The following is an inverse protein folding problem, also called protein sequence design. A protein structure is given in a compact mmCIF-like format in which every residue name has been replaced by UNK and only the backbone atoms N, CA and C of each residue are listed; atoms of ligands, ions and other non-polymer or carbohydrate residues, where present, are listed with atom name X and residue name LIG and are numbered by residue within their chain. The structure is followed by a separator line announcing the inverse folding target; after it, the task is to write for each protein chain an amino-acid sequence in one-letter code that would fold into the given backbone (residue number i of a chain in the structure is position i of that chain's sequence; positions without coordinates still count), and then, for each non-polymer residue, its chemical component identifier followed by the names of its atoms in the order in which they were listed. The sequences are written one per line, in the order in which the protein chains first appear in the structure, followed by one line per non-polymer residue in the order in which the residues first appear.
data_IF_535576201723
#
_entry.id   IF_535576201723
#
_cell.length_a   1.000
_cell.length_b   1.000
_cell.length_c   1.000
_cell.angle_alpha   90.00
_cell.angle_beta   90.00
_cell.angle_gamma   90.00
#
_symmetry.space_group_name_H-M   'P 1'
#
loop_
_entity.id
_entity.type
_entity.pdbx_description
1 polymer ?
#
# COMPACT_ATOMS: atom_id res chain seq x y z
N UNK A 1 19.18 -28.37 -58.98
CA UNK A 1 20.02 -29.66 -58.80
C UNK A 1 20.19 -30.00 -57.18
N UNK A 2 19.78 -30.73 -56.32
CA UNK A 2 20.32 -31.50 -55.22
C UNK A 2 20.14 -30.69 -53.75
N UNK A 3 18.74 -30.63 -53.34
CA UNK A 3 18.52 -32.66 -52.16
C UNK A 3 19.90 -32.41 -51.54
N UNK A 4 18.68 -32.84 -49.61
CA UNK A 4 19.27 -33.40 -48.64
C UNK A 4 20.23 -32.73 -47.54
N UNK A 5 19.51 -32.77 -46.24
CA UNK A 5 19.01 -33.36 -45.74
C UNK A 5 18.93 -32.88 -44.13
N UNK A 6 17.80 -33.33 -43.48
CA UNK A 6 17.47 -32.99 -42.38
C UNK A 6 18.28 -34.72 -41.43
N UNK A 7 18.53 -34.45 -40.16
CA UNK A 7 18.64 -35.62 -39.27
C UNK A 7 18.04 -34.89 -37.75
N UNK A 8 16.78 -35.93 -37.89
CA UNK A 8 16.61 -35.97 -36.52
C UNK A 8 16.84 -35.42 -35.01
N UNK A 9 15.68 -35.24 -34.45
CA UNK A 9 15.22 -35.28 -32.80
C UNK A 9 15.70 -36.23 -32.13
N UNK A 10 16.49 -35.61 -30.76
CA UNK A 10 16.93 -37.01 -30.31
C UNK A 10 16.57 -36.53 -28.74
N UNK A 11 16.30 -36.99 -28.40
CA UNK A 11 15.31 -37.10 -26.78
C UNK A 11 16.81 -37.44 -26.05
N UNK A 12 16.75 -36.26 -24.83
CA UNK A 12 17.65 -36.73 -23.92
C UNK A 12 16.72 -35.82 -22.74
N UNK A 13 16.26 -37.21 -22.21
CA UNK A 13 15.53 -37.15 -21.07
C UNK A 13 16.66 -36.80 -19.90
N UNK A 14 15.84 -35.17 -18.77
CA UNK A 14 16.42 -34.63 -18.08
C UNK A 14 15.61 -34.05 -16.65
N UNK A 15 15.22 -35.09 -16.29
CA UNK A 15 14.78 -34.24 -14.41
C UNK A 15 14.38 -32.89 -14.46
N UNK A 16 13.36 -32.88 -13.97
CA UNK A 16 12.18 -31.63 -13.92
C UNK A 16 12.78 -31.30 -12.69
N UNK A 17 13.93 -30.63 -12.08
CA UNK A 17 14.29 -29.38 -11.09
C UNK A 17 13.08 -28.86 -10.87
N UNK A 18 12.54 -29.10 -9.87
CA UNK A 18 11.27 -28.45 -9.11
C UNK A 18 12.32 -27.60 -7.94
N UNK A 19 12.30 -25.88 -9.09
CA UNK A 19 12.44 -24.88 -8.28
C UNK A 19 11.74 -24.91 -7.11
N UNK A 20 12.05 -25.47 -5.88
CA UNK A 20 12.13 -24.97 -4.42
C UNK A 20 12.31 -23.50 -4.56
N UNK A 21 11.21 -22.30 -4.31
CA UNK A 21 11.20 -21.18 -3.66
C UNK A 21 11.90 -21.36 -2.31
N UNK A 22 13.35 -21.50 -1.94
CA UNK A 22 13.90 -21.29 -0.51
C UNK A 22 13.71 -19.82 0.08
N UNK A 23 12.54 -20.10 0.66
CA UNK A 23 11.87 -19.22 1.41
C UNK A 23 13.26 -18.71 2.45
N UNK A 24 14.05 -17.73 1.90
CA UNK A 24 15.36 -17.22 2.86
C UNK A 24 14.59 -17.42 4.24
N UNK A 25 15.02 -18.48 5.05
CA UNK A 25 14.61 -18.06 6.79
C UNK A 25 15.58 -16.86 7.33
N UNK A 26 15.18 -15.73 7.28
CA UNK A 26 15.62 -14.84 7.50
C UNK A 26 16.18 -15.41 8.92
N UNK A 27 17.68 -15.57 9.41
CA UNK A 27 18.33 -15.92 10.60
C UNK A 27 18.76 -14.77 11.13
N UNK A 28 17.76 -15.06 12.15
CA UNK A 28 17.50 -13.94 13.63
C UNK A 28 18.90 -14.02 13.90
N UNK A 29 19.30 -12.60 13.33
CA UNK A 29 21.07 -12.44 14.33
C UNK A 29 20.04 -11.57 15.31
N UNK A 30 20.54 -12.23 16.94
CA UNK A 30 20.23 -11.21 18.02
C UNK A 30 20.54 -10.16 17.80
N UNK A 31 19.75 -9.17 17.26
CA UNK A 31 20.65 -7.40 17.40
C UNK A 31 20.59 -6.90 18.24
N UNK A 32 21.05 -6.54 19.19
CA UNK A 32 20.91 -5.92 21.07
C UNK A 32 19.67 -5.31 20.60
N UNK A 33 18.94 -5.00 21.58
CA UNK A 33 17.92 -4.14 21.23
C UNK A 33 18.58 -3.15 21.21
N UNK A 34 19.90 -2.49 22.13
CA UNK A 34 20.58 -1.73 21.79
C UNK A 34 20.31 -1.20 20.59
N UNK A 35 21.02 -1.80 19.85
CA UNK A 35 21.17 -1.22 17.91
C UNK A 35 20.06 -1.14 17.66
N UNK A 36 18.22 -2.19 17.88
CA UNK A 36 17.30 -1.37 17.31
C UNK A 36 16.91 -0.18 17.90
N UNK A 37 17.04 0.25 18.90
CA UNK A 37 16.88 1.77 19.19
C UNK A 37 17.42 2.83 18.89
N UNK A 38 18.75 2.40 18.49
CA UNK A 38 19.62 3.03 18.17
C UNK A 38 19.27 3.66 16.42
N UNK A 39 19.25 2.20 15.58
CA UNK A 39 18.53 2.55 14.36
C UNK A 39 16.81 3.21 13.95
N UNK A 40 16.15 3.22 15.00
CA UNK A 40 14.45 3.32 15.15
C UNK A 40 15.12 4.96 15.47
N UNK A 41 16.01 5.72 15.80
CA UNK A 41 16.63 7.20 16.17
C UNK A 41 17.10 7.10 14.69
N UNK A 42 18.22 6.83 14.49
CA UNK A 42 18.87 7.21 12.94
C UNK A 42 17.81 7.45 11.57
N UNK A 43 16.97 6.54 12.25
CA UNK A 43 15.54 6.57 10.42
C UNK A 43 15.14 8.15 11.08
N UNK A 44 14.88 8.63 12.03
CA UNK A 44 14.07 9.93 12.44
C UNK A 44 15.16 10.87 11.17
N UNK A 45 16.27 11.07 11.96
CA UNK A 45 17.43 11.85 11.23
C UNK A 45 17.17 11.52 9.69
N UNK A 46 17.19 11.00 8.96
CA UNK A 46 17.27 10.32 7.50
C UNK A 46 15.87 10.69 6.74
N UNK A 47 15.04 10.68 7.33
CA UNK A 47 13.89 10.81 6.78
C UNK A 47 13.02 12.66 7.27
N UNK A 48 13.28 12.76 8.56
CA UNK A 48 12.69 14.14 8.27
C UNK A 48 14.34 15.46 8.80
N UNK A 49 13.68 16.09 8.01
CA UNK A 49 15.24 17.19 7.79
C UNK A 49 14.70 18.33 9.01
N UNK A 50 14.03 18.29 9.31
CA UNK A 50 13.30 18.82 11.08
C UNK A 50 14.12 18.47 12.17
N UNK A 51 14.89 16.97 12.12
CA UNK A 51 15.03 16.39 13.31
C UNK A 51 16.22 17.05 13.79
N UNK A 52 16.27 17.90 15.08
CA UNK A 52 17.97 18.52 15.24
C UNK A 52 19.09 17.70 16.21
N UNK A 53 18.01 17.39 16.79
CA UNK A 53 19.17 16.39 18.26
C UNK A 53 18.41 15.10 18.95
N UNK A 54 19.26 14.39 19.01
CA UNK A 54 19.05 13.08 19.61
C UNK A 54 17.59 13.44 21.16
N UNK A 55 18.15 14.16 21.45
CA UNK A 55 17.25 14.80 23.11
C UNK A 55 16.27 14.80 22.37
N UNK A 56 16.13 15.83 21.58
CA UNK A 56 14.44 16.20 21.31
C UNK A 56 13.69 15.24 20.13
N UNK A 57 14.31 13.70 19.39
CA UNK A 57 14.25 12.94 18.76
C UNK A 57 13.36 12.15 20.38
N UNK A 58 14.21 11.77 20.84
CA UNK A 58 13.41 10.68 21.98
C UNK A 58 12.25 11.22 23.05
N UNK A 59 12.50 12.72 22.82
CA UNK A 59 11.22 13.22 23.93
C UNK A 59 10.06 14.01 22.78
N UNK A 60 10.01 13.99 21.84
CA UNK A 60 9.07 14.70 21.06
C UNK A 60 8.10 13.75 20.05
N UNK A 61 8.98 12.61 18.85
CA UNK A 61 8.57 12.19 18.33
C UNK A 61 8.10 10.88 18.41
N UNK A 62 6.47 10.99 18.57
CA UNK A 62 5.23 10.40 19.01
C UNK A 62 4.94 8.95 18.49
N UNK A 63 5.46 8.57 16.86
CA UNK A 63 6.11 7.93 16.38
C UNK A 63 6.56 6.55 16.86
N UNK A 64 8.16 7.25 17.29
CA UNK A 64 9.11 6.48 17.95
C UNK A 64 8.62 6.15 19.31
N UNK A 65 7.93 7.21 20.05
CA UNK A 65 7.27 6.24 21.20
C UNK A 65 6.38 5.12 21.41
N UNK A 66 5.13 4.99 19.96
CA UNK A 66 4.85 4.07 19.34
C UNK A 66 5.05 2.75 19.12
N UNK A 67 5.99 2.96 18.41
CA UNK A 67 6.94 1.87 17.94
C UNK A 67 7.47 1.29 19.25
N UNK A 68 8.23 1.95 20.17
CA UNK A 68 8.49 1.44 20.95
C UNK A 68 7.90 0.35 22.23
N UNK A 69 6.54 0.85 22.37
CA UNK A 69 5.65 1.16 23.28
C UNK A 69 4.86 -0.75 22.71
N UNK A 70 4.55 -0.60 21.34
CA UNK A 70 4.10 -1.71 20.51
C UNK A 70 5.32 -2.99 20.49
N UNK A 71 6.50 -2.66 20.68
CA UNK A 71 7.66 -3.58 21.28
C UNK A 71 7.24 -4.69 21.91
N UNK A 72 7.03 -3.40 23.28
CA UNK A 72 6.61 -3.70 24.52
C UNK A 72 5.49 -4.69 24.09
N UNK A 73 4.25 -4.17 24.10
CA UNK A 73 3.10 -4.77 24.24
C UNK A 73 2.71 -5.98 23.05
N UNK A 74 3.59 -6.30 21.55
CA UNK A 74 4.25 -7.27 21.01
C UNK A 74 4.87 -8.43 21.75
N UNK A 75 5.75 -8.33 22.92
CA UNK A 75 6.05 -9.01 23.32
C UNK A 75 5.53 -9.88 24.60
N UNK A 76 4.48 -8.77 24.97
CA UNK A 76 3.27 -9.50 25.90
C UNK A 76 2.41 -10.52 24.62
N UNK A 77 1.72 -9.95 23.85
CA UNK A 77 1.49 -10.61 23.00
C UNK A 77 1.13 -11.95 22.54
N UNK A 78 2.90 -11.94 22.26
CA UNK A 78 3.77 -13.47 21.80
C UNK A 78 3.31 -14.55 23.35
N UNK A 79 3.50 -14.06 24.18
CA UNK A 79 3.08 -15.08 25.37
C UNK A 79 2.42 -14.93 26.32
N UNK A 80 1.06 -14.66 25.32
CA UNK A 80 -0.09 -14.59 25.10
C UNK A 80 -1.02 -13.87 26.27
N UNK A 81 -0.24 -13.09 27.05
CA UNK A 81 -0.54 -11.96 27.93
C UNK A 81 -1.50 -11.13 27.17
N UNK A 82 -2.57 -11.34 26.55
CA UNK A 82 -3.64 -10.53 25.34
C UNK A 82 -4.54 -9.23 26.16
N UNK A 83 -4.54 -9.37 27.61
CA UNK A 83 -4.85 -8.14 28.26
C UNK A 83 -3.93 -7.23 28.60
N UNK A 84 -3.13 -7.47 29.05
CA UNK A 84 -1.69 -6.49 29.26
C UNK A 84 -1.18 -6.26 27.79
N UNK A 85 -0.99 -6.47 26.66
CA UNK A 85 -0.63 -6.43 25.43
C UNK A 85 -1.17 -5.19 25.11
N UNK A 86 -3.16 -5.52 25.30
CA UNK A 86 -4.13 -4.51 24.90
C UNK A 86 -4.21 -3.56 25.18
N UNK A 87 -3.58 -3.43 26.46
CA UNK A 87 -3.67 -2.27 27.41
C UNK A 87 -2.52 -1.67 27.32
N UNK A 88 -1.33 -1.85 27.06
CA UNK A 88 -0.19 -1.05 26.72
C UNK A 88 -0.57 -0.25 25.50
N UNK A 89 -1.15 -1.08 24.55
CA UNK A 89 -1.47 -0.17 23.24
C UNK A 89 -2.44 0.95 23.29
N UNK A 90 -3.43 1.03 23.93
CA UNK A 90 -4.01 1.71 24.49
C UNK A 90 -4.08 2.67 25.43
N UNK A 91 -3.03 2.48 26.47
CA UNK A 91 -2.15 3.76 26.70
C UNK A 91 -1.37 4.48 25.86
N UNK A 92 -0.83 3.68 24.86
CA UNK A 92 0.32 4.07 23.83
C UNK A 92 -0.55 5.15 22.69
N UNK A 93 -1.83 4.49 22.49
CA UNK A 93 -2.87 5.08 21.62
C UNK A 93 -3.66 6.93 22.45
N UNK A 94 -3.13 6.60 23.74
CA UNK A 94 -4.37 7.75 24.28
C UNK A 94 -2.64 8.91 24.27
N UNK A 95 -1.45 8.11 24.45
CA UNK A 95 -0.31 9.41 24.51
C UNK A 95 -0.10 9.91 22.77
N UNK A 96 0.18 9.10 22.41
CA UNK A 96 0.58 8.98 20.97
C UNK A 96 -0.59 9.55 19.74
N UNK A 97 -1.86 9.61 20.14
CA UNK A 97 -2.53 9.43 18.73
C UNK A 97 -2.42 8.42 17.73
N UNK A 98 -1.52 7.36 17.97
CA UNK A 98 -1.28 6.18 16.97
C UNK A 98 -1.69 5.11 17.78
N UNK A 99 -2.37 3.98 16.56
CA UNK A 99 -2.99 3.04 17.59
C UNK A 99 -2.58 1.68 16.58
N UNK A 100 -1.51 1.01 17.36
CA UNK A 100 -0.88 -0.12 16.83
C UNK A 100 -1.26 -1.29 17.41
N UNK A 101 -2.23 -2.69 16.95
CA UNK A 101 -2.02 -3.52 17.54
C UNK A 101 -0.98 -4.40 17.66
N UNK A 102 -1.13 -4.93 18.77
CA UNK A 102 0.03 -5.38 19.62
C UNK A 102 0.52 -7.04 18.66
N UNK A 103 -0.21 -7.81 17.95
CA UNK A 103 -0.61 -9.01 17.42
C UNK A 103 1.03 -8.24 15.77
N UNK A 104 0.37 -7.03 15.66
CA UNK A 104 1.04 -6.58 14.33
C UNK A 104 2.63 -7.36 13.93
N UNK A 105 3.08 -7.41 13.07
CA UNK A 105 4.53 -7.61 13.10
C UNK A 105 5.22 -6.71 12.42
N UNK A 106 6.23 -5.67 13.03
CA UNK A 106 6.93 -4.29 12.27
C UNK A 106 8.46 -5.06 12.15
N UNK A 107 8.94 -5.07 11.38
CA UNK A 107 10.43 -4.73 10.55
C UNK A 107 11.26 -3.93 11.20
N UNK A 108 12.55 -3.66 10.80
CA UNK A 108 13.51 -2.60 11.77
C UNK A 108 13.24 -1.13 10.46
N UNK A 109 13.80 -0.29 11.16
CA UNK A 109 13.59 1.00 10.46
C UNK A 109 12.19 1.65 10.46
N UNK A 110 11.14 1.32 11.35
CA UNK A 110 9.71 1.75 10.85
C UNK A 110 9.54 3.24 11.01
N UNK A 111 9.19 3.82 10.00
CA UNK A 111 8.90 5.22 10.61
C UNK A 111 7.71 5.60 10.42
N UNK A 112 7.25 6.82 10.89
CA UNK A 112 6.00 7.38 11.39
C UNK A 112 6.39 8.83 11.46
N UNK A 113 5.66 9.45 10.98
CA UNK A 113 6.15 10.92 10.39
C UNK A 113 4.69 11.61 11.29
N UNK A 114 4.59 12.64 11.69
CA UNK A 114 3.61 13.24 12.37
C UNK A 114 2.31 11.95 13.15
N UNK A 115 1.53 11.15 12.41
CA UNK A 115 1.81 9.74 12.98
C UNK A 115 -0.13 10.35 13.91
N UNK A 116 -0.61 10.78 14.14
CA UNK A 116 -1.49 11.15 14.60
C UNK A 116 -2.84 10.51 13.47
N UNK A 117 -3.75 9.73 14.24
CA UNK A 117 -4.82 8.85 13.50
C UNK A 117 -4.26 7.91 12.66
N UNK A 118 -3.30 7.40 12.78
CA UNK A 118 -2.58 6.08 12.08
C UNK A 118 -2.88 4.96 12.84
N UNK A 119 -3.90 4.05 12.10
CA UNK A 119 -4.21 2.40 12.84
C UNK A 119 -3.68 1.49 11.87
N UNK A 120 -2.80 0.53 12.76
CA UNK A 120 -2.28 -0.50 12.26
C UNK A 120 -2.77 -1.64 13.31
N UNK A 121 -3.85 -2.61 11.69
CA UNK A 121 -3.88 -3.40 12.52
C UNK A 121 -3.74 -5.07 13.28
N UNK A 122 -4.21 -6.08 13.34
CA UNK A 122 -3.91 -7.08 14.17
C UNK A 122 -2.91 -8.10 13.51
N UNK A 123 -3.36 -8.64 11.89
CA UNK A 123 -2.69 -9.63 11.73
C UNK A 123 -1.65 -8.38 10.33
N UNK A 124 -1.48 -7.33 10.19
CA UNK A 124 -0.37 -6.17 9.64
C UNK A 124 1.07 -7.12 9.95
N UNK A 125 1.76 -7.03 8.35
CA UNK A 125 3.04 -7.67 8.68
C UNK A 125 3.84 -6.41 7.59
N UNK A 126 4.79 -5.89 8.52
CA UNK A 126 5.34 -4.55 8.19
C UNK A 126 7.11 -4.81 7.59
N UNK A 127 7.19 -4.95 7.14
CA UNK A 127 9.26 -4.56 6.37
C UNK A 127 9.56 -3.87 6.98
N UNK A 128 10.69 -3.98 6.21
CA UNK A 128 11.99 -2.99 6.55
C UNK A 128 12.14 -1.54 6.28
N UNK A 129 12.52 -0.40 6.71
CA UNK A 129 12.53 0.68 5.87
C UNK A 129 11.25 1.22 5.55
N UNK A 130 10.40 0.70 6.39
CA UNK A 130 8.70 1.68 6.10
C UNK A 130 8.61 2.51 6.45
N UNK A 131 7.55 3.70 5.91
CA UNK A 131 7.44 4.67 5.95
C UNK A 131 6.25 5.16 5.78
N UNK A 132 5.70 5.62 7.23
CA UNK A 132 4.40 5.65 7.02
C UNK A 132 3.51 7.28 7.79
N UNK A 133 2.73 8.24 7.02
CA UNK A 133 2.59 8.88 7.60
C UNK A 133 0.99 9.43 8.45
N UNK A 134 0.04 10.75 8.92
CA UNK A 134 -0.34 10.46 9.84
C UNK A 134 -2.10 10.34 8.69
N UNK A 135 -2.95 9.48 9.47
CA UNK A 135 -3.81 9.39 9.33
C UNK A 135 -4.47 7.89 8.30
N UNK A 136 -3.01 6.97 8.19
CA UNK A 136 -2.72 5.89 7.31
C UNK A 136 -3.54 4.93 8.31
N UNK A 137 -4.25 4.59 7.23
CA UNK A 137 -5.04 2.72 7.83
C UNK A 137 -4.59 1.70 7.35
N UNK A 138 -3.98 0.99 7.98
CA UNK A 138 -3.74 -0.58 7.54
C UNK A 138 -4.94 -1.69 8.06
N UNK A 139 -5.66 -1.44 7.46
CA UNK A 139 -6.84 -2.46 7.90
C UNK A 139 -7.25 -3.46 6.76
N UNK A 140 -9.01 -4.38 7.98
CA UNK A 140 -9.18 -5.70 7.48
C UNK A 140 -10.54 -5.49 6.74
N UNK A 141 -10.97 -5.67 5.53
CA UNK A 141 -11.98 -5.80 4.96
C UNK A 141 -13.31 -6.97 5.91
N UNK A 142 -13.49 -7.04 6.67
CA UNK A 142 -14.49 -8.19 7.08
C UNK A 142 -14.26 -8.66 8.22
N UNK A 143 -15.25 -10.18 8.81
CA UNK A 143 -15.15 -9.91 10.02
C UNK A 143 -14.63 -11.87 10.35
N UNK A 144 -13.72 -11.61 9.04
CA UNK A 144 -12.37 -13.50 9.13
C UNK A 144 -11.49 -13.27 10.16
N UNK A 145 -11.33 -14.62 10.44
CA UNK A 145 -10.95 -14.68 11.90
C UNK A 145 -9.14 -15.30 10.90
N UNK A 146 -8.11 -14.91 11.23
CA UNK A 146 -7.16 -14.87 10.59
C UNK A 146 -6.57 -13.65 10.11
N UNK A 147 -5.27 -14.18 8.36
CA UNK A 147 -4.77 -13.23 8.36
C UNK A 147 -6.00 -11.93 7.68
N UNK A 148 -6.34 -10.93 7.60
CA UNK A 148 -7.19 -10.15 7.05
C UNK A 148 -6.86 -8.34 7.06
N UNK A 149 -5.49 -8.03 7.60
CA UNK A 149 -4.58 -6.92 6.97
C UNK A 149 -3.94 -7.21 6.15
N UNK A 150 -3.26 -6.13 5.79
CA UNK A 150 -2.26 -5.97 4.38
C UNK A 150 -0.80 -6.44 5.05
N UNK A 151 0.29 -6.95 3.81
CA UNK A 151 1.08 -6.82 4.01
C UNK A 151 2.09 -6.00 3.47
N UNK A 152 2.62 -5.39 4.38
CA UNK A 152 3.76 -3.93 3.69
C UNK A 152 5.02 -4.53 3.43
N UNK A 153 5.34 -4.87 2.27
CA UNK A 153 6.88 -5.00 1.79
C UNK A 153 8.06 -3.81 2.63
N UNK A 154 9.07 -4.24 2.12
CA UNK A 154 10.44 -3.61 2.26
C UNK A 154 10.57 -2.09 1.40
N UNK A 155 10.95 -1.03 2.15
CA UNK A 155 11.35 0.21 1.27
C UNK A 155 9.91 0.76 1.19
N UNK A 156 8.66 0.63 1.48
CA UNK A 156 7.18 0.78 1.04
C UNK A 156 7.35 2.23 1.89
N UNK A 157 6.60 3.39 1.18
CA UNK A 157 6.24 4.59 1.20
C UNK A 157 4.23 4.87 1.19
N UNK A 158 3.84 4.97 2.52
CA UNK A 158 2.61 5.41 2.85
C UNK A 158 2.38 6.93 2.92
N UNK A 159 1.93 7.45 1.97
CA UNK A 159 1.54 9.18 1.98
C UNK A 159 0.30 9.12 3.24
N UNK A 160 0.03 10.62 3.61
CA UNK A 160 -0.86 10.98 4.84
C UNK A 160 -1.92 10.16 4.04
N UNK A 161 -3.03 9.77 5.33
CA UNK A 161 -4.60 9.57 4.61
C UNK A 161 -4.80 8.29 4.08
N UNK A 162 -3.50 7.76 3.78
CA UNK A 162 -4.05 6.63 2.86
C UNK A 162 -5.04 5.34 3.59
N UNK A 163 -5.40 4.41 2.72
CA UNK A 163 -6.14 3.21 3.38
C UNK A 163 -6.00 2.00 2.96
N UNK A 164 -4.80 1.02 3.45
CA UNK A 164 -4.88 -0.12 2.34
C UNK A 164 -5.94 -0.95 3.42
N UNK A 165 -6.55 -1.96 2.55
CA UNK A 165 -7.26 -2.55 2.77
C UNK A 165 -7.93 -3.88 2.49
N UNK A 166 -7.56 -4.67 3.73
CA UNK A 166 -7.52 -6.63 3.02
C UNK A 166 -6.67 -6.69 3.34
N UNK A 167 -6.53 -8.20 3.33
CA UNK A 167 -5.49 -9.20 3.37
C UNK A 167 -4.18 -9.11 2.27
N UNK A 168 -4.54 -7.78 1.44
CA UNK A 168 -3.46 -7.78 0.18
C UNK A 168 -1.85 -7.37 0.81
N UNK A 169 -1.10 -7.39 -0.10
CA UNK A 169 0.14 -7.01 -0.47
C UNK A 169 0.70 -6.18 -1.61
N UNK A 170 1.61 -5.23 -0.57
CA UNK A 170 2.09 -3.89 -1.31
C UNK A 170 3.38 -4.50 -1.63
N UNK A 171 3.87 -4.48 -2.44
CA UNK A 171 5.18 -4.75 -3.01
C UNK A 171 6.41 -3.77 -2.64
N UNK A 172 7.25 -4.54 -2.49
CA UNK A 172 8.63 -3.86 -2.08
C UNK A 172 9.13 -2.09 -2.92
N UNK A 173 9.62 -1.25 -2.45
CA UNK A 173 9.97 -0.30 -2.77
C UNK A 173 8.55 0.46 -3.86
N UNK A 174 7.77 0.06 -3.27
CA UNK A 174 6.15 1.01 -3.88
C UNK A 174 5.85 2.48 -3.20
N UNK A 175 5.10 3.45 -3.90
CA UNK A 175 4.77 4.35 -3.22
C UNK A 175 2.97 4.08 -3.01
N UNK A 176 2.79 4.84 -2.10
CA UNK A 176 1.01 4.62 -2.14
C UNK A 176 0.64 6.71 -1.81
N UNK A 177 0.20 7.19 -2.82
CA UNK A 177 -0.02 8.64 -2.68
C UNK A 177 -1.18 9.08 -2.01
N UNK A 178 -0.66 10.12 -0.87
CA UNK A 178 -1.97 10.57 -0.14
C UNK A 178 -3.44 10.72 -0.67
N UNK A 179 -4.27 9.98 0.38
CA UNK A 179 -5.72 9.93 0.81
C UNK A 179 -5.70 8.76 -0.45
N UNK A 180 -5.71 7.92 -0.81
CA UNK A 180 -5.40 7.00 -1.84
C UNK A 180 -6.25 5.72 -0.98
N UNK A 181 -7.15 5.04 -1.55
CA UNK A 181 -7.95 3.70 -0.63
C UNK A 181 -7.93 2.54 -1.92
N UNK A 182 -6.69 1.85 -1.25
CA UNK A 182 -5.88 1.08 -1.93
C UNK A 182 -6.75 -0.56 -1.43
N UNK A 183 -7.31 -1.45 -2.40
CA UNK A 183 -7.84 -2.82 -2.05
C UNK A 183 -7.73 -3.81 -2.95
N UNK A 184 -6.27 -3.80 -3.61
CA UNK A 184 -5.80 -4.58 -4.31
C UNK A 184 -4.76 -4.81 -4.18
N UNK A 185 -3.95 -5.98 -4.51
CA UNK A 185 -2.22 -6.29 -4.46
C UNK A 185 -1.52 -4.96 -5.54
N UNK A 186 -0.08 -4.87 -5.19
CA UNK A 186 -0.21 -3.83 -5.40
C UNK A 186 1.54 -4.57 -5.78
N UNK A 187 2.32 -4.47 -7.06
CA UNK A 187 3.53 -4.92 -7.35
C UNK A 187 4.96 -4.26 -6.98
N UNK A 188 5.46 -4.70 -6.90
CA UNK A 188 6.73 -4.34 -6.34
C UNK A 188 6.89 -2.88 -7.29
N UNK A 189 7.88 -2.19 -6.84
CA UNK A 189 8.55 -0.83 -7.63
C UNK A 189 7.46 -0.05 -8.23
N UNK A 190 6.26 -0.03 -7.61
CA UNK A 190 4.77 0.89 -7.75
C UNK A 190 4.62 2.15 -7.41
N UNK A 191 3.80 3.04 -8.23
CA UNK A 191 3.05 4.27 -7.54
C UNK A 191 1.76 4.15 -7.99
N UNK A 192 0.62 4.28 -6.67
CA UNK A 192 -0.42 3.45 -6.70
C UNK A 192 -1.21 5.44 -6.05
N UNK A 193 -1.82 5.91 -6.81
CA UNK A 193 -3.05 6.95 -6.14
C UNK A 193 -4.12 6.59 -6.82
N UNK A 194 -5.15 7.15 -5.83
CA UNK A 194 -6.81 7.47 -6.25
C UNK A 194 -7.64 6.85 -5.36
N UNK A 195 -8.62 7.09 -5.75
CA UNK A 195 -10.16 6.10 -4.98
C UNK A 195 -11.04 5.31 -6.02
N UNK A 196 -11.34 4.32 -6.03
CA UNK A 196 -9.79 3.39 -5.82
C UNK A 196 -8.45 3.74 -6.28
N UNK A 197 -7.76 2.87 -5.68
CA UNK A 197 -6.62 3.36 -5.74
C UNK A 197 -5.91 2.60 -7.31
N UNK A 198 -4.76 3.07 -7.94
CA UNK A 198 -4.87 2.74 -9.44
C UNK A 198 -2.76 2.73 -9.63
N UNK A 199 -2.56 1.81 -10.41
CA UNK A 199 -0.90 1.68 -10.20
C UNK A 199 -1.27 2.50 -11.49
N UNK A 200 0.05 3.93 -11.41
CA UNK A 200 -0.07 4.68 -12.00
C UNK A 200 1.60 4.83 -12.72
N UNK A 201 2.77 4.67 -12.04
CA UNK A 201 4.00 4.23 -12.39
C UNK A 201 3.98 2.56 -12.08
N UNK A 202 4.92 1.67 -12.57
CA UNK A 202 5.72 0.42 -12.17
C UNK A 202 6.65 0.47 -13.08
N UNK A 203 8.13 -0.20 -12.18
CA UNK A 203 9.32 -0.16 -12.79
C UNK A 203 9.56 1.13 -13.34
N UNK A 204 9.69 2.34 -13.05
CA UNK A 204 9.63 3.73 -13.07
C UNK A 204 9.05 4.26 -14.52
N UNK A 205 8.44 3.54 -15.13
CA UNK A 205 7.41 4.13 -16.40
C UNK A 205 6.50 4.32 -16.15
N UNK A 206 5.65 5.52 -16.27
CA UNK A 206 4.30 5.20 -15.87
C UNK A 206 3.60 4.25 -16.65
N UNK A 207 1.83 3.94 -16.16
CA UNK A 207 1.53 3.33 -16.87
C UNK A 207 -0.13 4.40 -17.48
N UNK A 208 -0.23 4.09 -18.16
CA UNK A 208 -1.55 4.95 -19.10
C UNK A 208 -0.88 6.19 -19.25
N UNK A 209 -2.01 6.76 -19.69
CA UNK A 209 -1.68 8.62 -20.99
C UNK A 209 -1.20 9.04 -20.24
N UNK A 210 -0.05 10.07 -21.42
CA UNK A 210 0.58 11.25 -20.58
C UNK A 210 -0.27 11.54 -19.51
N UNK A 211 -0.14 12.07 -18.31
CA UNK A 211 -0.46 12.63 -17.65
C UNK A 211 0.02 14.34 -17.33
N UNK A 212 -1.04 15.19 -17.97
CA UNK A 212 -0.06 16.51 -17.54
C UNK A 212 -0.06 16.11 -15.80
N UNK A 213 1.01 17.57 -15.30
CA UNK A 213 0.82 17.33 -13.89
C UNK A 213 -0.06 18.56 -13.19
N UNK A 214 -1.05 18.40 -13.83
CA UNK A 214 -2.73 18.90 -13.35
C UNK A 214 -3.38 18.04 -12.98
N UNK A 215 -3.68 16.89 -14.07
CA UNK A 215 -4.37 16.09 -13.91
C UNK A 215 -3.38 14.47 -13.51
N UNK A 216 -3.71 14.40 -12.05
CA UNK A 216 -4.19 13.34 -11.28
C UNK A 216 -5.16 12.40 -11.42
N UNK A 217 -4.79 11.42 -11.42
CA UNK A 217 -5.85 10.50 -12.26
C UNK A 217 -6.93 9.97 -11.46
N UNK A 218 -8.00 10.61 -11.23
CA UNK A 218 -9.02 10.65 -10.57
C UNK A 218 -10.33 9.44 -10.72
N UNK A 219 -10.30 8.14 -10.45
CA UNK A 219 -11.51 7.15 -10.73
C UNK A 219 -13.14 7.83 -11.35
N UNK A 220 -13.20 8.98 -10.42
CA UNK A 220 -13.90 9.60 -10.88
C UNK A 220 -14.20 9.96 -11.56
N UNK A 221 -13.17 11.08 -11.91
CA UNK A 221 -12.97 12.13 -13.01
C UNK A 221 -13.40 11.32 -14.34
N UNK A 222 -12.41 10.62 -14.29
CA UNK A 222 -12.32 9.06 -15.52
C UNK A 222 -13.93 8.83 -16.28
N UNK A 223 -14.84 8.57 -15.07
CA UNK A 223 -15.97 8.10 -14.97
C UNK A 223 -17.13 9.21 -15.38
N UNK A 224 -16.74 10.12 -14.95
CA UNK A 224 -17.57 11.41 -15.65
C UNK A 224 -17.62 12.17 -17.04
N UNK A 225 -15.81 11.74 -17.32
CA UNK A 225 -15.88 12.26 -18.65
C UNK A 225 -16.38 11.19 -19.56
N UNK A 226 -16.25 9.97 -19.09
CA UNK A 226 -17.54 8.81 -19.77
C UNK A 226 -18.68 9.24 -20.60
N UNK A 227 -19.24 9.57 -19.19
CA UNK A 227 -20.55 9.68 -18.83
C UNK A 227 -21.21 11.05 -19.37
N UNK A 228 -20.21 12.23 -19.75
CA UNK A 228 -20.47 13.13 -20.45
C UNK A 228 -20.51 13.25 -21.78
N UNK A 229 -19.52 11.72 -22.34
CA UNK A 229 -19.33 11.73 -23.69
C UNK A 229 -20.65 10.80 -24.47
N UNK A 230 -20.91 10.54 -23.49
CA UNK A 230 -22.61 9.08 -23.36
C UNK A 230 -23.76 10.34 -23.32
N UNK A 231 -23.24 10.76 -22.80
CA UNK A 231 -24.82 12.22 -22.48
C UNK A 231 -25.19 13.48 -24.00
N UNK A 232 -23.85 13.52 -24.00
CA UNK A 232 -23.69 14.78 -25.20
C UNK A 232 -24.07 13.30 -26.83
N UNK A 233 -23.55 12.12 -26.78
CA UNK A 233 -24.04 11.03 -27.72
C UNK A 233 -26.18 11.13 -27.71
N UNK A 234 -26.10 11.04 -26.77
CA UNK A 234 -27.61 11.03 -26.70
C UNK A 234 -28.18 12.19 -26.90
N UNK A 235 -27.77 13.34 -26.69
CA UNK A 235 -28.60 14.58 -26.85
C UNK A 235 -28.22 14.55 -28.75
N UNK A 236 -27.44 14.56 -29.35
CA UNK A 236 -27.42 14.42 -30.36
C UNK A 236 -28.62 13.41 -30.99
N UNK A 237 -28.68 12.46 -31.02
CA UNK A 237 -29.25 11.50 -31.03
C UNK A 237 -31.23 11.45 -30.57
N UNK A 238 -31.24 12.18 -29.47
CA UNK A 238 -33.05 13.12 -29.71
C UNK A 238 -32.77 14.33 -30.53
N UNK A 239 -32.12 15.24 -30.62
CA UNK A 239 -31.95 16.20 -31.30
C UNK A 239 -32.61 15.79 -33.31
N UNK A 240 -31.80 14.92 -33.58
CA UNK A 240 -31.91 14.45 -34.60
C UNK A 240 -33.99 13.77 -35.20
N UNK A 241 -33.96 12.78 -33.98
CA UNK A 241 -34.99 12.00 -34.01
C UNK A 241 -36.28 13.37 -33.36
N UNK A 242 -36.51 14.20 -32.65
CA UNK A 242 -37.30 15.17 -33.15
C UNK A 242 -37.18 16.08 -34.03
N UNK A 243 -35.93 16.57 -34.68
CA UNK A 243 -35.98 17.61 -35.77
C UNK A 243 -36.57 16.11 -37.37
N UNK A 244 -37.10 14.96 -37.08
CA UNK A 244 -37.46 14.21 -37.88
C UNK A 244 -38.83 13.85 -37.74
N UNK A 245 -39.59 14.15 -36.69
CA UNK A 245 -40.87 14.23 -36.42
C UNK A 245 -41.34 15.47 -36.30
N UNK A 246 -40.92 16.70 -36.79
CA UNK A 246 -41.22 17.73 -37.02
C UNK A 246 -41.26 18.25 -38.70
N UNK A 247 -40.72 17.50 -39.43
CA UNK A 247 -40.58 17.43 -40.96
C UNK A 247 -42.02 16.45 -41.56
N UNK A 248 -42.22 15.41 -40.90
CA UNK A 248 -43.44 14.45 -40.98
C UNK A 248 -44.41 14.58 -40.97
N UNK A 249 -44.84 15.64 -39.82
CA UNK A 249 -45.94 16.33 -39.67
C UNK A 249 -46.78 17.84 -40.57
N UNK A 250 -45.74 17.87 -41.61
CA UNK A 250 -46.27 19.37 -42.44
C UNK A 250 -46.73 18.49 -43.83
N UNK A 251 -46.27 17.82 -44.14
CA UNK A 251 -46.35 16.84 -45.63
C UNK A 251 -47.97 16.23 -46.16
N UNK A 252 -49.07 16.35 -44.69
CA UNK A 252 -50.42 16.54 -45.32
C UNK A 252 -51.03 16.89 -45.19
N UNK A 253 -50.71 18.46 -45.52
CA UNK A 253 -51.93 19.99 -45.75
C UNK A 253 -52.18 20.49 -47.35
#
# INVERSE_FOLDING_TARGET
VSISFIPLYRDLGGSGELVHSKKAAHKGEGTSMFKRLREDIEVVFEQDPAARSYFEVILTYSGLHAVWAHRIAHAFYKRNFFFMARWISQVSRFFTGIEIHPGATIGRRFFIDHGMGVVIGETCEIGENVTIYQGVTLGGTGKEKGKRHPTIQDNVLIATGAKVLGSITIGENSKIGAGSVVLKEVPAHSTVVGIPGRVVIQNGVKIGQELNHSDLPDPIFDKLKVMEVELDKLRKQLEVKVGRTDKNDYSHL
#
